data_IF_432763824180
#
_entry.id   IF_432763824180
#
_cell.length_a   1.000
_cell.length_b   1.000
_cell.length_c   1.000
_cell.angle_alpha   90.00
_cell.angle_beta   90.00
_cell.angle_gamma   90.00
#
_symmetry.space_group_name_H-M   'P 1'
#
loop_
_entity.id
_entity.type
_entity.pdbx_description
1 polymer ?
#
# COMPACT_ATOMS: atom_id res chain seq x y z
N UNK A 1 2.63 7.60 2.65
CA UNK A 1 1.92 7.43 3.68
C UNK A 1 0.99 7.23 4.03
N UNK A 2 -0.60 6.85 3.77
CA UNK A 2 -1.49 6.84 4.25
C UNK A 2 -2.16 5.53 5.59
N UNK A 3 -2.51 6.18 6.87
CA UNK A 3 -2.91 5.19 7.79
C UNK A 3 -4.75 5.48 7.61
N UNK A 4 -5.05 4.35 7.57
CA UNK A 4 -6.35 4.08 7.84
C UNK A 4 -6.74 3.65 9.27
N UNK A 5 -7.36 4.53 10.08
CA UNK A 5 -8.12 3.87 11.16
C UNK A 5 -9.93 3.60 11.35
N UNK A 6 -10.18 2.83 11.67
CA UNK A 6 -11.61 2.19 11.53
C UNK A 6 -12.65 2.38 12.56
N UNK A 7 -13.54 3.10 12.65
CA UNK A 7 -14.36 3.11 13.33
C UNK A 7 -16.19 2.60 13.29
N UNK A 8 -15.74 1.60 14.51
CA UNK A 8 -17.02 0.44 13.89
C UNK A 8 -18.18 0.96 14.89
N UNK A 9 -19.67 1.05 13.98
CA UNK A 9 -20.71 0.82 14.25
C UNK A 9 -21.30 1.76 15.47
N UNK A 10 -21.79 3.15 14.91
CA UNK A 10 -23.17 3.47 15.98
C UNK A 10 -24.05 2.31 16.05
N UNK A 11 -24.79 2.49 17.30
CA UNK A 11 -25.70 1.60 17.76
C UNK A 11 -26.91 1.09 16.79
N UNK A 12 -26.71 -0.01 16.27
CA UNK A 12 -28.28 -0.47 15.68
C UNK A 12 -28.63 0.49 14.35
N UNK A 13 -27.50 0.44 13.42
CA UNK A 13 -28.03 1.60 12.16
C UNK A 13 -28.67 0.06 11.21
N UNK A 14 -29.55 -0.91 11.56
CA UNK A 14 -30.35 -1.58 10.67
C UNK A 14 -31.67 -0.61 10.42
N UNK A 15 -31.76 0.40 11.16
CA UNK A 15 -33.21 1.72 10.94
C UNK A 15 -33.03 2.75 10.19
N UNK A 16 -31.66 3.72 10.36
CA UNK A 16 -31.68 4.45 9.54
C UNK A 16 -31.27 5.06 8.22
N UNK A 17 -31.55 5.55 7.26
CA UNK A 17 -30.98 5.55 5.81
C UNK A 17 -29.77 6.15 6.13
N UNK A 18 -28.74 6.44 4.89
CA UNK A 18 -27.33 7.14 4.56
C UNK A 18 -27.47 8.42 5.17
N UNK A 19 -28.26 9.32 4.55
CA UNK A 19 -28.45 10.71 4.91
C UNK A 19 -28.84 10.65 6.40
N UNK A 20 -29.53 9.68 6.84
CA UNK A 20 -29.43 10.31 8.50
C UNK A 20 -27.98 10.35 9.67
N UNK A 21 -27.07 9.07 8.62
CA UNK A 21 -25.86 8.70 8.97
C UNK A 21 -24.87 9.67 9.01
N UNK A 22 -25.31 10.84 7.87
CA UNK A 22 -24.17 11.85 7.20
C UNK A 22 -24.70 12.91 8.10
N UNK A 23 -25.87 13.42 8.80
CA UNK A 23 -26.25 14.18 9.98
C UNK A 23 -25.91 13.97 11.37
N UNK A 24 -25.91 12.18 11.02
CA UNK A 24 -25.20 12.35 12.79
C UNK A 24 -23.51 12.66 12.77
N UNK A 25 -23.08 12.06 11.54
CA UNK A 25 -21.62 12.14 11.68
C UNK A 25 -21.27 13.96 11.27
N UNK A 26 -21.72 14.74 10.75
CA UNK A 26 -21.62 16.03 10.94
C UNK A 26 -21.96 16.95 12.20
N UNK A 27 -23.40 16.48 12.40
CA UNK A 27 -23.25 17.12 13.75
C UNK A 27 -22.51 16.69 15.45
N UNK A 28 -21.65 15.45 15.09
CA UNK A 28 -20.63 15.01 16.00
C UNK A 28 -19.68 16.17 15.45
N UNK A 29 -18.95 16.10 14.22
CA UNK A 29 -17.82 16.92 13.82
C UNK A 29 -18.03 18.64 14.03
N UNK A 30 -19.03 18.57 14.51
CA UNK A 30 -19.53 20.17 14.89
C UNK A 30 -19.07 20.00 16.39
N UNK A 31 -19.56 19.17 16.81
CA UNK A 31 -19.58 19.20 18.50
C UNK A 31 -18.18 18.62 18.97
N UNK A 32 -17.43 18.60 17.79
CA UNK A 32 -16.27 18.72 18.61
C UNK A 32 -14.89 19.55 18.01
N UNK A 33 -15.85 20.87 17.25
CA UNK A 33 -15.47 22.08 17.06
C UNK A 33 -13.98 21.59 15.59
N UNK A 34 -14.24 20.72 15.03
CA UNK A 34 -14.13 20.05 14.28
C UNK A 34 -14.63 20.27 12.58
N UNK A 35 -14.38 21.63 12.19
CA UNK A 35 -15.70 21.88 10.74
C UNK A 35 -14.65 21.06 9.55
N UNK A 36 -15.56 20.25 8.53
CA UNK A 36 -15.22 20.15 7.58
C UNK A 36 -14.63 21.22 6.58
N UNK A 37 -13.81 21.34 5.69
CA UNK A 37 -13.33 22.15 5.00
C UNK A 37 -13.74 21.71 3.27
N UNK A 38 -14.26 20.68 3.20
CA UNK A 38 -14.63 20.18 1.78
C UNK A 38 -14.87 18.82 2.29
N UNK A 39 -16.40 18.89 1.16
CA UNK A 39 -17.00 17.22 1.02
C UNK A 39 -16.83 16.48 -0.32
N UNK A 40 -16.88 15.34 -0.33
CA UNK A 40 -16.75 14.48 -1.70
C UNK A 40 -17.23 13.29 -1.41
N UNK A 41 -18.74 13.28 -2.08
CA UNK A 41 -19.80 12.20 -2.17
C UNK A 41 -19.44 11.08 -3.73
N UNK A 42 -18.47 10.25 -3.47
CA UNK A 42 -18.41 9.59 -3.99
C UNK A 42 -19.75 7.97 -4.80
N UNK A 43 -19.85 8.03 -5.70
CA UNK A 43 -21.53 7.04 -5.61
C UNK A 43 -20.96 5.61 -6.76
N UNK A 44 -20.84 4.61 -6.67
CA UNK A 44 -20.89 3.82 -7.81
C UNK A 44 -22.12 3.01 -7.65
N UNK A 45 -22.03 2.79 -9.27
CA UNK A 45 -23.76 1.81 -9.75
C UNK A 45 -22.32 0.57 -10.36
N UNK A 46 -23.14 -0.47 -10.63
CA UNK A 46 -23.21 -1.67 -11.63
C UNK A 46 -23.80 -1.29 -12.71
N UNK A 47 -24.00 -1.03 -13.06
CA UNK A 47 -24.78 -0.29 -14.52
C UNK A 47 -25.65 1.66 -14.45
N UNK A 48 -25.16 1.54 -15.57
CA UNK A 48 -25.27 3.17 -15.75
C UNK A 48 -26.79 3.53 -14.93
N UNK A 49 -27.80 3.02 -15.34
CA UNK A 49 -29.49 3.33 -15.32
C UNK A 49 -29.39 3.41 -13.53
N UNK A 50 -28.57 2.60 -13.17
CA UNK A 50 -28.21 2.87 -11.06
C UNK A 50 -27.79 4.51 -10.73
N UNK A 51 -27.34 4.92 -11.57
CA UNK A 51 -26.25 6.42 -11.49
C UNK A 51 -27.80 7.56 -12.25
N UNK A 52 -28.54 7.02 -12.87
CA UNK A 52 -29.29 8.02 -13.56
C UNK A 52 -29.94 9.07 -12.57
N UNK A 53 -30.51 8.95 -11.60
CA UNK A 53 -30.85 10.28 -10.50
C UNK A 53 -29.61 11.10 -10.10
N UNK A 54 -28.42 10.43 -10.25
CA UNK A 54 -26.91 11.27 -9.89
C UNK A 54 -26.27 12.31 -11.05
N UNK A 55 -27.02 11.81 -12.33
CA UNK A 55 -26.59 12.12 -13.64
C UNK A 55 -26.64 14.27 -13.53
N UNK A 56 -27.29 14.77 -13.14
CA UNK A 56 -27.45 16.49 -12.54
C UNK A 56 -27.13 16.64 -11.76
N UNK A 57 -26.09 15.81 -10.89
CA UNK A 57 -25.27 15.89 -10.21
C UNK A 57 -23.83 15.78 -10.42
N UNK A 58 -23.36 15.74 -11.42
CA UNK A 58 -22.05 15.44 -11.65
C UNK A 58 -21.04 16.69 -11.66
N UNK A 59 -19.97 16.42 -11.39
CA UNK A 59 -19.10 18.10 -11.05
C UNK A 59 -17.88 17.99 -12.01
N UNK A 60 -17.49 15.95 -11.42
CA UNK A 60 -16.43 15.69 -12.02
C UNK A 60 -16.27 14.60 -13.42
N UNK A 61 -15.48 14.58 -14.03
CA UNK A 61 -15.89 13.27 -14.89
C UNK A 61 -15.94 11.80 -14.18
N UNK A 62 -16.55 11.04 -15.07
CA UNK A 62 -17.42 9.88 -14.75
C UNK A 62 -15.78 8.73 -14.87
N UNK A 63 -15.57 7.88 -13.60
CA UNK A 63 -14.62 6.75 -13.72
C UNK A 63 -15.73 5.84 -14.14
N UNK A 64 -15.76 4.65 -15.17
CA UNK A 64 -16.31 3.71 -15.78
C UNK A 64 -15.48 2.84 -15.88
N UNK A 65 -15.96 1.51 -15.42
CA UNK A 65 -15.11 0.36 -15.73
C UNK A 65 -15.77 -0.51 -16.00
N UNK A 66 -15.43 -1.41 -16.87
CA UNK A 66 -16.51 -2.39 -17.60
C UNK A 66 -15.38 -3.63 -17.98
N UNK A 67 -16.21 -4.67 -18.30
CA UNK A 67 -16.55 -6.35 -19.16
C UNK A 67 -16.35 -5.98 -20.52
N UNK A 68 -15.76 -5.73 -21.09
CA UNK A 68 -15.51 -5.56 -22.69
C UNK A 68 -15.71 -7.10 -23.12
N UNK A 69 -17.24 -7.22 -23.91
CA UNK A 69 -17.55 -8.89 -24.80
C UNK A 69 -17.11 -9.03 -25.67
N UNK A 70 -16.37 -9.91 -26.24
CA UNK A 70 -15.80 -9.80 -27.58
C UNK A 70 -16.92 -10.28 -28.95
N UNK A 71 -17.87 -9.36 -29.32
CA UNK A 71 -18.48 -9.67 -30.18
C UNK A 71 -18.21 -9.72 -31.79
N UNK A 72 -17.01 -9.49 -32.09
CA UNK A 72 -16.47 -9.88 -32.68
C UNK A 72 -14.81 -10.43 -32.60
N UNK A 73 -14.43 -11.80 -32.70
CA UNK A 73 -13.09 -12.05 -31.74
C UNK A 73 -11.99 -10.88 -32.19
N UNK A 74 -11.63 -10.82 -33.57
CA UNK A 74 -10.52 -10.71 -34.75
C UNK A 74 -10.38 -8.91 -34.07
N UNK A 75 -11.62 -8.35 -34.59
CA UNK A 75 -12.10 -6.90 -34.61
C UNK A 75 -11.51 -6.27 -33.64
N UNK A 76 -12.34 -6.51 -32.28
CA UNK A 76 -12.55 -6.53 -30.92
C UNK A 76 -10.97 -6.09 -30.53
N UNK A 77 -9.72 -7.06 -30.72
CA UNK A 77 -8.34 -7.54 -30.07
C UNK A 77 -7.64 -6.32 -31.13
N UNK A 78 -7.65 -6.53 -32.24
CA UNK A 78 -6.92 -5.58 -33.75
C UNK A 78 -7.44 -3.86 -32.42
N UNK A 79 -8.88 -3.24 -32.61
CA UNK A 79 -8.94 -2.08 -32.14
C UNK A 79 -8.62 -1.89 -30.73
N UNK A 80 -8.51 -3.24 -29.81
CA UNK A 80 -8.00 -3.21 -28.36
C UNK A 80 -6.14 -2.55 -28.76
N UNK A 81 -5.46 -3.16 -29.19
CA UNK A 81 -4.19 -3.19 -29.47
C UNK A 81 -3.69 -1.56 -30.60
N UNK A 82 -4.45 -1.43 -31.45
CA UNK A 82 -4.42 -0.33 -31.87
C UNK A 82 -4.95 1.43 -31.66
N UNK A 83 -5.81 0.54 -30.89
CA UNK A 83 -6.77 2.03 -30.19
C UNK A 83 -6.69 2.18 -28.85
N UNK A 84 -6.54 1.04 -27.79
CA UNK A 84 -6.14 1.50 -26.20
C UNK A 84 -5.03 2.23 -25.81
N UNK A 85 -4.22 2.43 -26.55
CA UNK A 85 -2.99 3.12 -26.55
C UNK A 85 -3.11 4.05 -26.46
N UNK A 86 -3.49 4.93 -27.82
CA UNK A 86 -3.73 6.05 -28.70
C UNK A 86 -5.07 6.83 -27.52
N UNK A 87 -6.18 6.26 -27.32
CA UNK A 87 -7.22 6.82 -26.35
C UNK A 87 -6.87 7.22 -25.35
N UNK A 88 -6.06 6.45 -24.43
CA UNK A 88 -5.92 6.95 -22.80
C UNK A 88 -6.55 6.11 -21.89
N UNK A 89 -7.14 5.05 -21.80
CA UNK A 89 -7.66 4.31 -20.52
C UNK A 89 -6.74 4.32 -19.02
N UNK A 90 -7.27 4.67 -18.64
CA UNK A 90 -6.23 3.96 -17.35
C UNK A 90 -5.90 3.30 -16.98
N UNK A 91 -6.62 2.16 -17.05
CA UNK A 91 -5.78 0.81 -16.74
C UNK A 91 -6.81 0.00 -17.44
N UNK A 92 -6.31 -0.94 -18.41
CA UNK A 92 -6.59 -2.74 -18.86
C UNK A 92 -6.38 -3.63 -18.15
N UNK A 93 -7.29 -4.82 -17.94
CA UNK A 93 -7.02 -5.72 -16.89
C UNK A 93 -7.07 -6.89 -17.95
N UNK A 94 -6.45 -7.93 -18.21
CA UNK A 94 -6.32 -9.34 -18.90
C UNK A 94 -6.57 -10.40 -18.27
N UNK A 95 -7.67 -10.82 -17.64
CA UNK A 95 -7.29 -12.32 -16.81
C UNK A 95 -6.53 -13.35 -18.06
N UNK A 96 -5.54 -13.92 -17.58
CA UNK A 96 -4.85 -14.92 -17.91
C UNK A 96 -5.55 -16.08 -18.26
N UNK A 97 -6.51 -16.68 -17.17
CA UNK A 97 -6.72 -18.47 -16.76
C UNK A 97 -6.13 -18.59 -15.41
N UNK A 98 -6.83 -19.30 -14.49
CA UNK A 98 -6.79 -19.34 -13.38
C UNK A 98 -6.54 -18.04 -12.70
N UNK A 99 -5.86 -17.96 -11.43
CA UNK A 99 -5.02 -16.65 -11.16
C UNK A 99 -4.55 -15.53 -11.71
N UNK A 100 -4.15 -15.67 -12.58
CA UNK A 100 -3.21 -15.31 -13.81
C UNK A 100 -3.41 -13.88 -14.12
N UNK A 101 -3.07 -12.79 -14.31
CA UNK A 101 -3.69 -11.31 -15.20
C UNK A 101 -2.20 -10.78 -15.27
N UNK A 102 -2.69 -10.23 -16.28
CA UNK A 102 -2.08 -9.42 -17.20
C UNK A 102 -2.48 -7.77 -16.97
N UNK A 103 -2.12 -6.61 -16.38
CA UNK A 103 -2.48 -5.47 -16.22
C UNK A 103 -1.67 -4.26 -16.37
N UNK A 104 -1.88 -3.36 -17.76
CA UNK A 104 -1.31 -2.20 -18.18
C UNK A 104 -2.05 -1.05 -17.62
N UNK A 105 -1.36 0.13 -17.67
CA UNK A 105 -1.90 1.44 -17.18
C UNK A 105 -0.68 2.19 -18.12
N UNK A 106 -1.28 3.64 -18.34
CA UNK A 106 -0.17 4.52 -19.07
C UNK A 106 1.45 4.20 -18.15
N UNK A 107 2.21 4.20 -18.81
CA UNK A 107 3.75 3.73 -18.24
C UNK A 107 4.19 2.96 -17.58
N UNK A 108 3.08 1.94 -17.27
CA UNK A 108 3.21 0.94 -16.43
C UNK A 108 2.55 -0.62 -16.75
N UNK A 109 3.14 -1.77 -16.90
CA UNK A 109 2.67 -2.66 -17.03
C UNK A 109 2.89 -3.73 -15.74
N UNK A 110 1.95 -4.66 -15.13
CA UNK A 110 1.86 -5.58 -14.47
C UNK A 110 1.42 -6.76 -14.75
N UNK A 111 2.24 -7.88 -14.31
CA UNK A 111 1.98 -9.38 -14.41
C UNK A 111 2.16 -10.49 -13.45
N UNK A 112 0.84 -11.01 -13.18
CA UNK A 112 0.93 -11.83 -12.00
C UNK A 112 0.72 -13.00 -12.65
N UNK A 113 1.18 -13.87 -11.77
CA UNK A 113 1.20 -15.71 -12.29
C UNK A 113 1.64 -16.44 -11.24
N UNK A 114 1.51 -17.80 -11.20
CA UNK A 114 2.14 -18.60 -10.63
C UNK A 114 3.18 -19.28 -11.39
N UNK A 115 4.69 -19.16 -10.66
CA UNK A 115 5.33 -19.73 -11.08
C UNK A 115 5.59 -20.58 -12.48
N UNK A 116 4.47 -21.64 -12.64
CA UNK A 116 4.31 -22.31 -13.39
C UNK A 116 3.70 -22.20 -14.81
N UNK A 117 3.44 -20.97 -14.60
CA UNK A 117 2.11 -20.46 -15.34
C UNK A 117 3.01 -19.93 -17.08
N UNK A 118 1.79 -20.57 -17.95
CA UNK A 118 2.04 -20.40 -19.31
C UNK A 118 2.44 -18.98 -19.58
N UNK A 119 2.43 -18.15 -18.82
CA UNK A 119 2.68 -16.48 -19.27
C UNK A 119 3.96 -16.00 -19.41
N UNK A 120 4.73 -16.93 -18.28
CA UNK A 120 6.24 -16.82 -17.91
C UNK A 120 7.32 -16.80 -19.56
N UNK A 121 6.97 -18.14 -20.25
CA UNK A 121 7.43 -18.80 -21.73
C UNK A 121 7.28 -17.15 -22.46
N UNK A 122 6.30 -16.63 -21.99
CA UNK A 122 5.46 -15.51 -23.70
C UNK A 122 6.05 -14.67 -22.81
N UNK A 123 6.42 -14.30 -21.95
CA UNK A 123 6.82 -12.76 -21.43
C UNK A 123 8.25 -12.46 -21.53
N UNK A 124 9.27 -13.76 -21.46
CA UNK A 124 10.46 -13.74 -21.91
C UNK A 124 10.25 -13.95 -23.25
N UNK A 125 10.29 -14.39 -24.44
CA UNK A 125 9.64 -13.63 -26.04
C UNK A 125 9.77 -12.75 -25.83
N UNK A 126 8.47 -11.80 -25.36
CA UNK A 126 8.09 -10.70 -25.59
C UNK A 126 9.28 -9.86 -25.29
N UNK A 127 10.26 -10.60 -24.11
CA UNK A 127 11.23 -9.37 -23.40
C UNK A 127 12.32 -9.67 -23.88
N UNK A 128 12.96 -10.49 -25.21
CA UNK A 128 13.98 -10.83 -25.32
C UNK A 128 14.03 -10.15 -27.14
N UNK A 129 12.95 -10.42 -27.35
CA UNK A 129 12.56 -9.43 -29.15
C UNK A 129 12.72 -7.76 -28.64
N UNK A 130 12.17 -7.16 -27.48
CA UNK A 130 12.45 -5.83 -27.52
C UNK A 130 13.99 -5.65 -26.76
N UNK A 131 15.05 -5.91 -26.90
CA UNK A 131 16.03 -6.18 -26.82
C UNK A 131 16.30 -5.19 -25.67
N UNK A 132 16.00 -5.03 -24.42
CA UNK A 132 15.82 -4.28 -23.02
C UNK A 132 17.10 -4.79 -22.68
N UNK A 133 18.18 -4.66 -22.90
CA UNK A 133 19.71 -4.45 -22.34
C UNK A 133 19.81 -3.83 -21.46
N UNK A 134 19.98 -5.01 -20.43
CA UNK A 134 19.64 -4.69 -18.79
C UNK A 134 21.24 -3.49 -18.59
N UNK A 135 20.86 -2.43 -18.20
CA UNK A 135 21.81 -1.19 -17.56
C UNK A 135 22.71 -1.79 -16.26
N UNK A 136 21.99 -2.05 -15.33
CA UNK A 136 22.11 -2.41 -14.58
C UNK A 136 20.69 -3.21 -13.69
N UNK A 137 21.43 -4.06 -12.31
CA UNK A 137 20.06 -5.23 -11.82
C UNK A 137 20.61 -5.07 -10.56
N UNK A 138 19.35 -5.14 -9.34
CA UNK A 138 19.69 -4.55 -8.28
C UNK A 138 18.90 -6.53 -7.61
N UNK A 139 19.32 -7.17 -6.96
CA UNK A 139 18.87 -8.24 -6.25
C UNK A 139 18.82 -8.05 -4.86
N UNK A 140 17.96 -8.08 -3.97
CA UNK A 140 17.48 -8.20 -2.40
C UNK A 140 16.78 -9.06 -2.11
N UNK A 141 16.67 -10.21 -0.90
CA UNK A 141 15.20 -10.54 -0.15
C UNK A 141 14.84 -9.54 0.60
N UNK A 142 13.49 -9.42 0.38
CA UNK A 142 12.46 -8.86 1.70
C UNK A 142 11.69 -10.00 2.18
N UNK A 143 11.23 -10.61 3.53
CA UNK A 143 10.54 -10.84 4.25
C UNK A 143 10.91 -12.84 3.34
N UNK A 144 11.78 -13.05 3.36
CA UNK A 144 12.37 -14.51 2.77
C UNK A 144 11.91 -14.41 1.53
N UNK A 145 11.80 -13.58 0.69
CA UNK A 145 11.52 -13.67 -0.71
C UNK A 145 12.22 -12.77 -1.57
N UNK A 146 12.23 -13.56 -2.81
CA UNK A 146 13.56 -12.37 -3.61
C UNK A 146 12.76 -11.73 -4.15
N UNK A 147 13.47 -10.42 -4.70
CA UNK A 147 13.27 -9.33 -5.00
C UNK A 147 14.18 -8.86 -6.12
N UNK A 148 14.14 -8.56 -7.12
CA UNK A 148 14.79 -8.45 -8.33
C UNK A 148 14.45 -6.67 -9.42
N UNK A 149 15.44 -6.24 -9.45
CA UNK A 149 15.32 -4.85 -10.19
C UNK A 149 15.68 -4.71 -11.28
N UNK A 150 15.91 -4.88 -12.58
CA UNK A 150 16.63 -4.58 -13.70
C UNK A 150 16.35 -2.98 -14.41
N UNK A 151 17.02 -2.38 -14.62
CA UNK A 151 17.55 -1.08 -15.11
C UNK A 151 17.04 -1.10 -16.52
N UNK A 152 16.42 -0.22 -17.35
CA UNK A 152 16.17 -0.43 -18.28
C UNK A 152 16.62 0.90 -18.92
N UNK A 153 16.65 1.19 -20.28
CA UNK A 153 16.84 2.60 -20.86
C UNK A 153 15.71 3.55 -20.61
N UNK A 154 14.91 3.05 -20.47
CA UNK A 154 13.64 4.07 -20.36
C UNK A 154 12.61 3.72 -19.09
N UNK A 155 13.35 2.78 -18.17
CA UNK A 155 12.36 2.66 -16.93
C UNK A 155 13.26 1.46 -16.26
N UNK A 156 12.27 1.00 -15.84
CA UNK A 156 12.59 -0.01 -14.98
C UNK A 156 11.45 -1.74 -14.89
N UNK A 157 12.21 -2.93 -14.77
CA UNK A 157 11.40 -3.74 -14.12
C UNK A 157 12.00 -4.19 -12.86
N UNK A 158 10.35 -4.29 -11.66
CA UNK A 158 11.00 -5.29 -10.37
C UNK A 158 10.29 -6.66 -10.54
N UNK A 159 10.71 -7.20 -10.17
CA UNK A 159 10.41 -8.64 -10.40
C UNK A 159 9.81 -9.15 -8.23
N UNK A 160 8.95 -8.95 -8.29
CA UNK A 160 8.55 -9.55 -6.94
C UNK A 160 7.86 -10.97 -6.37
N UNK A 161 7.80 -11.62 -5.18
CA UNK A 161 7.40 -12.50 -5.11
C UNK A 161 6.20 -11.91 -3.83
N UNK A 162 5.03 -11.73 -4.32
CA UNK A 162 4.09 -11.78 -3.17
C UNK A 162 3.54 -12.70 -2.41
N UNK A 163 3.52 -13.71 -3.11
CA UNK A 163 3.13 -15.37 -1.97
C UNK A 163 4.12 -16.65 -2.64
N UNK A 164 4.19 -17.29 -1.59
CA UNK A 164 5.14 -18.68 -2.12
C UNK A 164 4.14 -19.27 -3.54
N UNK A 165 5.22 -19.71 -4.15
CA UNK A 165 4.85 -20.44 -5.50
C UNK A 165 4.42 -18.94 -7.01
N UNK A 166 4.27 -17.36 -6.50
CA UNK A 166 3.97 -16.64 -7.21
C UNK A 166 5.08 -15.84 -7.68
N UNK A 167 4.65 -15.01 -8.84
CA UNK A 167 5.53 -13.77 -9.39
C UNK A 167 4.89 -13.02 -9.66
N UNK A 168 5.19 -12.05 -9.43
CA UNK A 168 4.82 -10.55 -9.23
C UNK A 168 6.05 -9.82 -10.62
N UNK A 169 5.80 -9.04 -11.73
CA UNK A 169 6.53 -8.01 -12.51
C UNK A 169 5.91 -7.11 -12.71
N UNK A 170 6.32 -6.10 -12.62
CA UNK A 170 6.23 -4.84 -12.74
C UNK A 170 7.16 -3.94 -13.41
N UNK A 171 6.74 -3.47 -14.68
CA UNK A 171 7.70 -2.91 -15.70
C UNK A 171 6.87 -1.14 -15.93
N UNK A 172 7.61 -0.22 -15.36
CA UNK A 172 7.43 1.02 -14.99
C UNK A 172 8.26 1.64 -16.12
N UNK A 173 8.07 2.72 -16.78
CA UNK A 173 8.08 3.62 -17.98
C UNK A 173 8.98 4.90 -16.49
N UNK A 174 9.81 5.75 -16.64
CA UNK A 174 10.37 6.76 -15.80
C UNK A 174 9.54 7.91 -16.15
N UNK A 175 9.18 8.53 -15.29
CA UNK A 175 8.85 10.04 -15.65
C UNK A 175 9.73 10.97 -16.79
N UNK A 176 9.22 11.51 -17.49
CA UNK A 176 10.10 11.80 -18.70
C UNK A 176 10.87 11.35 -19.83
N UNK A 177 10.41 9.61 -20.05
CA UNK A 177 10.65 8.89 -20.91
C UNK A 177 9.78 8.52 -21.74
N UNK A 178 10.17 8.22 -23.15
CA UNK A 178 9.25 7.90 -23.67
C UNK A 178 8.56 6.30 -23.74
N UNK A 179 7.29 6.24 -23.57
CA UNK A 179 6.35 5.07 -23.39
C UNK A 179 6.23 4.19 -24.72
N UNK A 180 7.12 4.85 -25.61
CA UNK A 180 6.32 3.50 -26.99
C UNK A 180 7.30 2.41 -26.75
N UNK A 181 8.82 2.35 -26.16
CA UNK A 181 9.14 0.95 -26.05
C UNK A 181 7.81 -0.31 -25.07
N UNK A 182 7.40 0.64 -23.91
CA UNK A 182 6.15 0.02 -23.58
C UNK A 182 5.33 -0.49 -23.87
N UNK A 183 4.36 0.40 -25.09
CA UNK A 183 3.78 0.13 -25.63
C UNK A 183 3.87 -0.94 -26.71
N UNK A 184 4.82 -1.07 -27.28
CA UNK A 184 5.32 -1.86 -27.90
C UNK A 184 5.71 -3.78 -27.22
N UNK A 185 5.64 -3.50 -26.53
CA UNK A 185 5.83 -4.71 -25.43
C UNK A 185 4.79 -4.88 -24.98
N UNK A 186 3.48 -4.03 -24.92
CA UNK A 186 2.40 -4.11 -24.66
C UNK A 186 1.41 -4.96 -25.90
N UNK A 187 1.94 -4.21 -26.97
CA UNK A 187 0.90 -5.04 -28.27
C UNK A 187 1.38 -6.49 -28.14
N UNK A 188 2.61 -6.44 -28.80
CA UNK A 188 3.50 -8.10 -28.58
C UNK A 188 2.58 -8.80 -27.84
N UNK A 189 2.92 -8.42 -26.21
CA UNK A 189 1.96 -9.80 -25.31
C UNK A 189 0.56 -9.66 -25.53
N UNK A 190 0.20 -8.61 -25.96
CA UNK A 190 -1.48 -8.58 -26.27
C UNK A 190 -1.68 -9.85 -27.61
N UNK A 191 -1.10 -9.52 -28.41
CA UNK A 191 -1.27 -10.31 -30.10
C UNK A 191 -0.51 -11.68 -29.03
N UNK A 192 0.22 -11.90 -27.85
CA UNK A 192 0.33 -13.16 -27.72
C UNK A 192 -0.30 -13.85 -26.87
N UNK A 193 -1.11 -13.27 -25.93
CA UNK A 193 -1.96 -13.66 -24.96
C UNK A 193 -3.49 -14.27 -25.67
N UNK A 194 -3.32 -13.82 -26.79
CA UNK A 194 -4.88 -14.28 -27.77
C UNK A 194 -5.86 -13.89 -27.42
N UNK A 195 -7.02 -14.16 -27.69
CA UNK A 195 -8.50 -13.67 -27.33
C UNK A 195 -8.61 -13.81 -26.18
N UNK A 196 -9.50 -12.72 -25.34
CA UNK A 196 -9.46 -12.95 -24.17
C UNK A 196 -10.98 -11.50 -23.62
N UNK A 197 -11.84 -12.04 -22.56
CA UNK A 197 -12.84 -11.13 -22.15
C UNK A 197 -11.65 -10.16 -21.24
N UNK A 198 -11.91 -8.66 -21.38
CA UNK A 198 -10.76 -7.68 -20.94
C UNK A 198 -11.85 -6.64 -19.89
N UNK A 199 -11.33 -6.49 -18.69
CA UNK A 199 -12.02 -5.40 -17.83
C UNK A 199 -10.73 -4.23 -18.42
N UNK A 200 -11.63 -3.20 -18.57
CA UNK A 200 -11.17 -1.68 -19.11
C UNK A 200 -12.09 -0.75 -18.59
N UNK A 201 -10.52 -0.07 -17.47
CA UNK A 201 -11.46 1.25 -16.67
C UNK A 201 -10.65 2.96 -17.72
N UNK A 202 -11.64 3.84 -17.47
CA UNK A 202 -11.55 4.96 -17.99
C UNK A 202 -11.91 6.22 -17.47
N UNK A 203 -11.82 6.83 -18.01
CA UNK A 203 -12.36 8.74 -17.20
C UNK A 203 -13.40 9.22 -18.39
N UNK A 204 -14.28 9.73 -18.52
CA UNK A 204 -15.46 10.67 -19.03
C UNK A 204 -15.58 11.72 -18.65
N UNK A 205 -15.72 12.97 -19.10
CA UNK A 205 -16.40 13.72 -18.93
C UNK A 205 -17.70 13.92 -18.47
N UNK A 206 -18.61 13.02 -19.01
CA UNK A 206 -20.14 12.88 -19.00
C UNK A 206 -20.69 11.56 -18.96
N UNK A 207 -21.30 11.40 -18.38
CA UNK A 207 -21.94 9.61 -18.27
C UNK A 207 -22.34 9.41 -19.43
N UNK A 208 -22.48 8.78 -20.20
CA UNK A 208 -22.73 8.05 -21.51
C UNK A 208 -24.27 7.43 -21.00
N UNK A 209 -24.98 7.82 -22.39
CA UNK A 209 -26.12 7.34 -22.15
C UNK A 209 -27.15 5.73 -22.34
N UNK A 210 -25.58 4.96 -22.99
CA UNK A 210 -25.50 3.88 -23.49
C UNK A 210 -24.52 3.44 -22.31
N UNK A 211 -24.57 1.98 -22.44
CA UNK A 211 -23.90 0.95 -21.94
C UNK A 211 -22.94 0.67 -23.15
N UNK A 212 -22.16 0.91 -23.62
CA UNK A 212 -21.04 1.06 -24.03
C UNK A 212 -19.80 1.82 -23.29
N UNK A 213 -18.69 1.09 -23.81
CA UNK A 213 -17.67 1.58 -23.13
C UNK A 213 -16.01 1.52 -24.98
N UNK A 214 -16.44 3.08 -24.45
CA UNK A 214 -15.26 3.02 -25.95
C UNK A 214 -16.07 2.80 -27.61
N UNK A 215 -17.38 3.01 -27.32
CA UNK A 215 -18.33 2.63 -28.30
C UNK A 215 -18.66 1.18 -28.71
N UNK A 216 -17.87 0.24 -27.74
CA UNK A 216 -18.30 -1.27 -27.42
C UNK A 216 -19.07 -1.45 -27.05
N UNK A 217 -20.03 -2.79 -26.74
CA UNK A 217 -21.01 -3.20 -25.78
C UNK A 217 -20.53 -3.92 -24.73
N UNK A 218 -20.76 -3.80 -23.61
CA UNK A 218 -20.09 -4.33 -22.74
C UNK A 218 -21.01 -4.93 -22.16
N UNK A 219 -20.45 -6.25 -21.07
CA UNK A 219 -21.32 -7.31 -20.23
C UNK A 219 -21.98 -7.04 -19.01
N UNK A 220 -20.42 -5.81 -18.30
CA UNK A 220 -21.18 -5.50 -17.12
C UNK A 220 -20.29 -4.18 -16.91
N UNK A 221 -21.03 -2.84 -16.19
CA UNK A 221 -20.45 -1.93 -16.09
C UNK A 221 -20.62 -1.02 -14.79
N UNK A 222 -19.24 -1.09 -13.93
CA UNK A 222 -19.45 -0.11 -12.77
C UNK A 222 -18.98 1.31 -13.34
N UNK A 223 -20.11 1.81 -12.51
CA UNK A 223 -19.84 3.20 -13.10
C UNK A 223 -19.36 4.05 -11.54
N UNK A 224 -18.50 5.03 -11.40
CA UNK A 224 -18.17 5.85 -10.29
C UNK A 224 -18.80 7.48 -10.36
N UNK A 225 -19.06 8.20 -10.17
CA UNK A 225 -19.64 9.34 -10.00
C UNK A 225 -19.14 9.97 -8.65
N UNK A 226 -18.55 10.74 -8.95
CA UNK A 226 -17.95 12.28 -7.78
C UNK A 226 -18.24 13.41 -7.63
N UNK A 227 -19.05 14.00 -6.46
CA UNK A 227 -19.47 15.29 -6.17
C UNK A 227 -18.67 15.95 -5.05
N UNK A 228 -18.16 16.89 -5.29
CA UNK A 228 -17.12 17.55 -4.68
C UNK A 228 -18.00 19.38 -4.47
N UNK A 229 -18.75 19.10 -3.17
CA UNK A 229 -18.79 20.44 -2.81
C UNK A 229 -18.34 21.54 -1.57
N UNK A 230 -18.38 22.85 -1.58
CA UNK A 230 -17.59 23.13 -0.07
C UNK A 230 -18.83 23.24 0.84
N UNK A 231 -17.94 23.40 1.66
CA UNK A 231 -19.38 23.18 2.98
C UNK A 231 -20.37 23.93 3.46
N UNK A 232 -20.54 24.97 2.42
CA UNK A 232 -21.90 25.98 2.49
C UNK A 232 -22.66 25.86 1.17
N UNK A 233 -22.44 25.02 1.23
CA UNK A 233 -23.16 24.58 -0.64
C UNK A 233 -23.65 23.01 -0.77
N UNK A 234 -25.10 22.80 -0.22
CA UNK A 234 -25.83 21.67 -0.38
C UNK A 234 -25.83 20.47 0.45
N UNK A 235 -25.91 20.56 1.83
CA UNK A 235 -27.41 19.43 2.22
C UNK A 235 -28.67 19.95 2.69
N UNK A 236 -28.69 21.23 2.84
CA UNK A 236 -29.66 22.10 3.48
C UNK A 236 -31.11 21.78 3.04
N UNK A 237 -31.95 21.03 3.56
CA UNK A 237 -32.93 20.28 4.16
C UNK A 237 -34.03 20.44 2.88
N UNK A 238 -34.41 21.63 2.08
CA UNK A 238 -35.01 22.40 1.52
C UNK A 238 -34.75 22.74 0.03
N UNK A 239 -33.55 21.81 -0.47
CA UNK A 239 -33.38 22.06 -1.95
C UNK A 239 -33.02 21.02 -3.00
N UNK A 240 -33.75 20.52 -3.68
CA UNK A 240 -33.92 18.85 -4.18
C UNK A 240 -33.84 18.01 -3.49
N UNK A 241 -34.72 16.92 -3.89
CA UNK A 241 -35.23 15.59 -3.29
C UNK A 241 -33.65 15.13 -3.56
N UNK A 242 -33.08 14.91 -2.07
CA UNK A 242 -31.76 13.36 -2.58
C UNK A 242 -31.94 12.32 -2.69
N UNK A 243 -31.21 12.46 -3.88
CA UNK A 243 -31.18 11.20 -4.78
C UNK A 243 -31.43 9.94 -3.96
N UNK A 244 -31.84 8.42 -4.68
CA UNK A 244 -31.52 7.04 -3.84
C UNK A 244 -30.49 7.01 -3.71
N UNK A 245 -29.65 6.26 -3.17
CA UNK A 245 -28.77 5.45 -3.11
C UNK A 245 -29.01 3.96 -3.10
N UNK A 246 -30.57 3.08 -3.68
CA UNK A 246 -30.85 1.79 -3.30
C UNK A 246 -29.73 0.91 -4.42
N UNK A 247 -29.17 0.08 -4.01
CA UNK A 247 -28.50 -0.82 -5.21
C UNK A 247 -26.46 0.09 -5.43
N UNK A 248 -26.60 1.29 -4.91
CA UNK A 248 -25.09 1.99 -5.18
C UNK A 248 -24.51 1.50 -3.86
N UNK A 249 -22.98 1.24 -4.32
CA UNK A 249 -21.93 1.79 -2.94
C UNK A 249 -21.53 3.17 -3.30
N UNK A 250 -21.57 3.80 -2.09
CA UNK A 250 -21.27 4.97 -1.63
C UNK A 250 -20.35 5.49 -0.87
N UNK A 251 -19.70 6.22 -1.02
CA UNK A 251 -18.56 6.63 0.29
C UNK A 251 -18.86 8.51 0.47
N UNK A 252 -18.89 8.87 1.59
CA UNK A 252 -18.53 10.43 1.49
C UNK A 252 -17.35 10.38 2.52
N UNK A 253 -16.46 11.62 2.18
CA UNK A 253 -15.76 12.12 2.54
C UNK A 253 -15.67 13.53 3.10
N UNK A 254 -15.53 14.13 4.35
CA UNK A 254 -15.38 15.15 5.13
C UNK A 254 -13.01 15.45 4.96
N UNK A 255 -13.05 16.25 3.96
CA UNK A 255 -12.14 16.82 4.98
C UNK A 255 -11.86 17.52 5.87
N UNK A 256 -11.18 17.22 7.16
CA UNK A 256 -10.51 18.35 7.99
C UNK A 256 -9.47 18.80 8.73
N UNK A 257 -8.87 19.89 7.91
CA UNK A 257 -7.79 20.02 7.61
C UNK A 257 -7.27 20.29 9.29
N UNK A 258 -8.25 21.05 9.88
CA UNK A 258 -7.59 21.86 11.41
C UNK A 258 -8.17 20.64 12.55
N UNK A 259 -7.78 19.16 12.46
CA UNK A 259 -7.66 17.87 13.29
C UNK A 259 -6.39 18.33 14.16
N UNK A 260 -4.94 18.58 13.00
CA UNK A 260 -3.84 18.30 13.81
C UNK A 260 -2.74 19.29 12.38
N UNK A 261 -1.99 20.17 13.30
CA UNK A 261 -1.25 20.61 12.49
C UNK A 261 0.02 19.94 11.52
N UNK A 262 0.23 19.05 12.43
CA UNK A 262 1.01 17.91 11.41
C UNK A 262 0.02 16.77 10.73
N UNK A 263 -1.34 16.82 10.42
CA UNK A 263 -1.56 15.61 9.83
C UNK A 263 -3.09 16.51 8.75
N UNK A 264 -3.06 16.02 7.62
CA UNK A 264 -4.30 16.28 6.85
C UNK A 264 -4.52 14.93 7.42
N UNK A 265 -6.33 14.90 7.54
CA UNK A 265 -7.58 14.02 7.92
C UNK A 265 -8.24 14.26 7.11
N UNK A 266 -8.94 13.33 7.07
CA UNK A 266 -10.07 12.73 5.89
C UNK A 266 -11.00 11.60 6.61
N UNK A 267 -12.10 12.21 7.17
CA UNK A 267 -13.20 11.27 7.64
C UNK A 267 -14.17 10.52 6.23
N UNK A 268 -14.49 9.41 6.70
CA UNK A 268 -15.47 9.07 5.56
C UNK A 268 -16.27 7.85 6.01
N UNK A 269 -17.29 8.34 5.85
CA UNK A 269 -18.94 7.29 5.79
C UNK A 269 -19.15 6.71 4.40
N UNK A 270 -18.48 5.09 4.69
CA UNK A 270 -18.97 4.15 3.44
C UNK A 270 -20.08 3.66 3.36
N UNK A 271 -20.78 3.37 2.65
CA UNK A 271 -22.51 2.32 2.77
C UNK A 271 -21.86 1.67 1.72
N UNK A 272 -22.32 -0.01 2.00
CA UNK A 272 -21.94 -1.34 1.08
C UNK A 272 -23.73 -2.29 1.55
N UNK A 273 -24.54 -2.90 1.22
CA UNK A 273 -25.31 -4.18 1.24
C UNK A 273 -26.19 -3.59 2.19
N UNK A 274 -25.65 -4.44 3.54
CA UNK A 274 -26.23 -3.87 4.61
C UNK A 274 -25.87 -2.92 6.12
N UNK A 275 -24.71 -2.06 5.79
CA UNK A 275 -24.17 -1.40 6.34
C UNK A 275 -23.80 0.29 5.99
N UNK A 276 -23.62 1.08 7.36
CA UNK A 276 -22.58 2.14 7.16
C UNK A 276 -21.46 1.85 8.00
N UNK A 277 -20.66 2.32 7.75
CA UNK A 277 -19.19 1.98 8.22
C UNK A 277 -18.44 3.85 8.08
N UNK A 278 -18.05 4.21 9.57
CA UNK A 278 -17.39 5.58 9.39
C UNK A 278 -16.12 5.31 9.31
N UNK A 279 -15.08 5.88 8.85
CA UNK A 279 -13.75 5.54 8.68
C UNK A 279 -13.14 6.92 9.00
N UNK A 280 -11.72 7.29 9.75
CA UNK A 280 -10.52 8.19 10.06
C UNK A 280 -9.64 8.04 8.65
N UNK A 281 -9.17 8.53 7.92
CA UNK A 281 -7.86 8.59 7.01
C UNK A 281 -6.75 9.56 7.73
N UNK A 282 -5.77 9.70 7.96
CA UNK A 282 -4.62 10.30 8.27
C UNK A 282 -3.54 10.37 7.13
N UNK A 283 -2.99 11.57 6.97
CA UNK A 283 -1.75 11.72 6.08
C UNK A 283 -0.77 12.84 6.85
N UNK A 284 0.26 12.69 6.76
CA UNK A 284 1.47 13.81 7.23
C UNK A 284 1.09 15.14 5.75
N UNK A 285 1.33 16.07 6.98
CA UNK A 285 1.08 17.23 5.92
C UNK A 285 2.66 17.86 5.31
N UNK A 286 3.57 17.22 5.88
CA UNK A 286 5.34 17.46 4.98
C UNK A 286 6.10 16.53 6.14
N UNK A 287 6.93 15.87 4.76
CA UNK A 287 8.25 14.88 5.09
C UNK A 287 8.70 15.06 6.96
N UNK A 288 8.94 14.37 6.97
CA UNK A 288 9.37 13.48 8.43
C UNK A 288 7.74 13.79 9.08
N UNK A 289 7.74 12.36 10.55
CA UNK A 289 6.84 12.07 11.11
C UNK A 289 7.58 12.73 12.48
N UNK A 290 6.88 14.15 13.75
CA UNK A 290 7.14 14.57 14.88
C UNK A 290 6.67 13.45 15.49
N UNK A 291 7.69 12.76 16.83
CA UNK A 291 6.70 12.11 17.75
C UNK A 291 5.68 12.94 18.55
N UNK A 292 5.35 14.40 18.20
CA UNK A 292 4.25 14.31 18.58
C UNK A 292 3.07 14.72 17.59
N UNK A 293 3.15 13.75 16.58
CA UNK A 293 2.21 13.51 16.18
C UNK A 293 1.52 12.22 16.21
N UNK A 294 2.21 11.08 16.53
CA UNK A 294 1.92 10.13 16.88
C UNK A 294 1.72 9.86 17.93
N UNK A 295 1.71 11.03 19.45
CA UNK A 295 1.55 10.69 20.13
C UNK A 295 0.13 11.64 20.59
N UNK A 296 -0.57 12.23 19.42
CA UNK A 296 -1.33 13.10 19.09
C UNK A 296 -2.57 12.38 18.77
N UNK A 297 -2.25 11.34 17.79
CA UNK A 297 -3.23 9.87 16.99
C UNK A 297 -3.27 9.08 18.62
N UNK A 298 -2.25 9.24 19.16
CA UNK A 298 -2.66 7.87 20.60
C UNK A 298 -3.19 8.13 21.27
N UNK A 299 -3.67 9.67 22.18
CA UNK A 299 -4.52 10.17 22.38
C UNK A 299 -6.12 9.85 21.96
N UNK A 300 -6.35 10.55 21.18
CA UNK A 300 -7.21 10.51 19.86
C UNK A 300 -7.88 9.08 20.27
N UNK A 301 -7.23 7.62 19.87
CA UNK A 301 -7.62 6.48 20.19
C UNK A 301 -8.23 6.22 21.31
N UNK A 302 -7.59 7.01 22.57
CA UNK A 302 -8.93 6.80 24.02
C UNK A 302 -10.35 7.66 23.80
N UNK A 303 -10.12 8.41 23.08
CA UNK A 303 -11.78 9.13 23.18
C UNK A 303 -12.62 8.61 21.87
N UNK A 304 -11.99 7.68 20.94
CA UNK A 304 -12.87 7.10 19.93
C UNK A 304 -12.55 5.29 19.60
N UNK A 305 -13.52 4.68 19.63
CA UNK A 305 -13.69 3.25 20.42
C UNK A 305 -13.02 2.65 19.51
N UNK A 306 -12.92 3.08 17.99
CA UNK A 306 -12.18 1.43 17.31
C UNK A 306 -10.83 2.25 16.37
N UNK A 307 -9.75 2.09 16.37
CA UNK A 307 -8.51 2.26 15.78
C UNK A 307 -7.46 1.05 15.17
N UNK A 308 -7.53 0.63 14.24
CA UNK A 308 -6.72 -0.53 13.51
C UNK A 308 -5.94 0.52 12.50
N UNK A 309 -5.01 0.44 12.68
CA UNK A 309 -3.58 1.29 11.97
C UNK A 309 -3.19 0.04 11.19
N UNK A 310 -3.71 0.44 10.24
CA UNK A 310 -2.89 -0.02 8.51
C UNK A 310 -2.03 0.91 7.23
N UNK A 311 -0.97 0.82 7.13
CA UNK A 311 -0.13 1.74 6.09
C UNK A 311 -1.00 1.20 4.62
N UNK A 312 -1.60 1.68 4.29
CA UNK A 312 -1.82 1.25 3.00
C UNK A 312 -1.07 1.60 1.95
N UNK A 313 -1.01 0.88 1.13
CA UNK A 313 0.29 1.15 0.21
C UNK A 313 -0.64 1.13 -0.83
N UNK A 314 -0.51 2.86 -1.09
CA UNK A 314 -1.30 3.46 -2.31
C UNK A 314 -1.06 2.89 -3.47
N UNK A 315 -2.29 2.62 -4.32
CA UNK A 315 -1.79 1.77 -6.10
C UNK A 315 -1.40 3.13 -6.79
N UNK A 316 -0.79 4.22 -6.28
CA UNK A 316 -0.71 5.22 -7.30
C UNK A 316 1.54 5.62 -6.64
N UNK A 317 1.34 4.85 -6.15
CA UNK A 317 3.50 4.96 -5.35
C UNK A 317 4.15 3.85 -6.03
N UNK A 318 4.26 3.86 -7.11
CA UNK A 318 5.29 3.24 -7.78
C UNK A 318 6.83 3.80 -7.22
N UNK A 319 7.55 2.87 -6.64
CA UNK A 319 9.18 3.16 -6.91
C UNK A 319 10.25 3.80 -7.70
N UNK A 320 10.34 4.70 -7.61
CA UNK A 320 11.62 5.69 -8.50
C UNK A 320 12.93 4.27 -8.47
N UNK A 321 13.60 4.83 -9.48
CA UNK A 321 14.57 3.93 -9.42
C UNK A 321 15.94 3.99 -8.05
N UNK A 322 16.01 5.31 -7.72
CA UNK A 322 16.77 5.65 -6.92
C UNK A 322 16.41 5.27 -5.54
N UNK A 323 15.20 5.20 -5.37
CA UNK A 323 14.37 4.21 -4.08
C UNK A 323 14.20 3.07 -4.14
N UNK A 324 14.49 2.17 -5.39
CA UNK A 324 14.80 0.99 -5.33
C UNK A 324 16.54 0.51 -4.97
N UNK A 325 17.01 1.28 -5.41
CA UNK A 325 19.19 1.28 -5.04
C UNK A 325 18.98 1.37 -3.68
N UNK A 326 18.39 2.57 -3.11
CA UNK A 326 17.90 2.28 -1.91
C UNK A 326 17.76 1.27 -0.86
N UNK A 327 16.66 0.89 -1.41
CA UNK A 327 15.96 -0.49 -0.63
C UNK A 327 17.13 -1.91 -1.16
N UNK A 328 17.47 -1.81 -2.08
CA UNK A 328 18.65 -2.70 -2.23
C UNK A 328 19.84 -2.75 -1.42
N UNK A 329 20.04 -1.72 -1.45
CA UNK A 329 21.44 -1.60 -0.31
C UNK A 329 21.16 -1.71 1.04
N UNK A 330 19.93 -1.12 1.85
CA UNK A 330 19.45 -1.13 2.82
C UNK A 330 19.53 -2.53 3.01
N UNK A 331 18.57 -3.62 2.69
CA UNK A 331 18.45 -4.85 2.46
C UNK A 331 20.16 -5.87 2.11
N UNK A 332 20.79 -5.06 1.27
CA UNK A 332 22.07 -6.18 1.20
C UNK A 332 22.79 -6.21 2.64
N UNK A 333 22.83 -4.73 3.13
CA UNK A 333 23.55 -4.27 4.60
C UNK A 333 23.05 -4.98 5.32
N UNK A 334 21.63 -5.10 6.12
CA UNK A 334 20.83 -5.83 6.81
C UNK A 334 21.10 -7.29 7.10
N UNK A 335 21.51 -7.87 5.68
CA UNK A 335 21.69 -9.35 5.64
C UNK A 335 23.07 -9.37 5.66
N UNK A 336 24.23 -8.47 5.24
CA UNK A 336 25.45 -8.92 5.68
C UNK A 336 25.94 -8.62 7.33
N UNK A 337 24.60 -7.87 7.91
CA UNK A 337 24.97 -7.50 9.24
C UNK A 337 24.19 -8.55 10.34
N UNK A 338 23.21 -9.37 9.69
CA UNK A 338 22.01 -10.22 10.00
C UNK A 338 22.96 -11.84 9.75
N UNK A 339 23.83 -12.19 9.22
CA UNK A 339 24.65 -13.55 8.79
C UNK A 339 26.13 -12.96 9.68
N UNK A 340 26.65 -11.84 9.55
CA UNK A 340 27.63 -11.75 10.43
C UNK A 340 27.41 -11.80 12.22
N UNK A 341 26.14 -11.33 12.39
CA UNK A 341 25.60 -11.67 14.10
C UNK A 341 25.11 -13.32 13.95
N UNK A 342 24.60 -13.97 13.12
CA UNK A 342 24.11 -15.06 12.97
C UNK A 342 25.25 -16.12 12.86
N UNK A 343 26.91 -15.61 12.60
CA UNK A 343 27.84 -16.63 12.84
C UNK A 343 28.87 -16.12 14.24
N UNK A 344 28.10 -15.13 15.01
CA UNK A 344 28.45 -15.20 16.76
C UNK A 344 27.83 -16.10 17.70
N UNK A 345 29.00 -16.94 18.43
CA UNK A 345 28.58 -17.90 19.18
C UNK A 345 27.69 -17.17 20.04
N UNK A 346 26.47 -17.88 20.04
CA UNK A 346 25.74 -16.94 21.53
C UNK A 346 26.12 -17.01 22.85
N UNK A 347 25.62 -15.89 23.68
CA UNK A 347 26.57 -15.31 24.74
C UNK A 347 26.35 -16.33 25.85
N UNK A 348 27.23 -16.73 26.54
CA UNK A 348 26.52 -17.69 28.31
C UNK A 348 25.90 -16.69 28.82
N UNK A 349 24.94 -17.13 29.40
CA UNK A 349 24.12 -16.79 30.35
C UNK A 349 24.68 -16.34 31.69
N UNK A 350 24.41 -14.67 31.92
CA UNK A 350 25.06 -14.38 33.03
C UNK A 350 24.84 -14.62 34.42
N UNK A 351 25.63 -14.64 35.09
CA UNK A 351 25.08 -14.74 36.65
C UNK A 351 24.37 -13.73 37.23
N UNK A 352 24.88 -12.75 37.04
CA UNK A 352 23.78 -11.73 37.18
C UNK A 352 22.85 -10.77 36.42
N UNK A 353 21.60 -10.74 36.30
CA UNK A 353 20.90 -10.19 35.63
C UNK A 353 21.37 -8.73 35.92
N UNK A 354 21.32 -7.56 34.63
CA UNK A 354 21.08 -6.28 34.70
C UNK A 354 19.35 -5.80 34.76
N UNK A 355 19.81 -4.72 35.94
CA UNK A 355 18.87 -4.20 36.49
C UNK A 355 18.09 -2.90 35.66
N UNK A 356 19.32 -2.68 34.86
CA UNK A 356 18.60 -1.67 33.52
C UNK A 356 19.49 -2.31 32.21
N UNK A 357 18.80 -1.38 31.13
CA UNK A 357 19.10 -1.50 29.98
C UNK A 357 19.51 -0.05 30.28
N UNK A 358 21.19 -0.44 29.61
CA UNK A 358 22.24 1.07 29.18
C UNK A 358 23.06 0.80 28.09
N UNK A 359 22.90 1.96 27.13
CA UNK A 359 23.41 2.40 26.06
C UNK A 359 24.71 2.56 26.40
N UNK A 360 25.87 2.30 25.42
CA UNK A 360 27.32 2.38 25.62
C UNK A 360 27.61 3.27 25.34
N UNK A 361 26.86 4.13 23.90
CA UNK A 361 27.62 5.25 23.39
C UNK A 361 26.01 6.11 23.02
N UNK A 362 26.17 7.04 23.02
CA UNK A 362 25.56 8.41 22.53
C UNK A 362 24.61 8.22 21.09
N UNK A 363 25.22 6.99 20.46
CA UNK A 363 25.01 6.56 19.09
C UNK A 363 23.49 6.04 18.82
N UNK A 364 23.18 5.13 19.92
CA UNK A 364 21.73 4.07 20.14
C UNK A 364 20.67 4.92 21.03
N UNK A 365 19.70 5.32 20.02
CA UNK A 365 18.59 5.99 21.13
C UNK A 365 17.55 5.32 21.02
N UNK A 366 16.07 4.90 21.53
CA UNK A 366 14.90 4.33 22.06
C UNK A 366 14.49 5.35 20.20
N UNK A 367 13.66 4.55 19.55
CA UNK A 367 13.21 5.16 18.62
C UNK A 367 11.79 4.97 18.59
N UNK A 368 11.32 5.93 19.88
CA UNK A 368 9.80 6.36 20.29
C UNK A 368 8.33 6.17 19.23
N UNK A 369 9.00 6.41 17.75
CA UNK A 369 8.17 6.50 16.93
C UNK A 369 8.01 5.12 16.33
N UNK A 370 9.19 4.27 16.39
CA UNK A 370 8.75 3.06 15.53
C UNK A 370 8.72 1.99 16.98
N UNK A 371 8.40 2.46 18.26
CA UNK A 371 8.28 1.61 19.39
C UNK A 371 6.79 1.78 19.70
N UNK A 372 6.26 0.95 19.97
CA UNK A 372 4.59 0.47 20.33
C UNK A 372 4.47 -0.50 21.28
N UNK A 373 3.50 -0.51 22.30
CA UNK A 373 3.09 -1.44 23.77
C UNK A 373 3.47 -2.88 22.80
N UNK A 374 4.56 -3.18 24.23
CA UNK A 374 5.34 -4.46 23.85
C UNK A 374 6.11 -5.07 22.61
N UNK A 375 6.46 -3.59 21.96
CA UNK A 375 7.96 -3.82 21.30
C UNK A 375 8.69 -2.31 21.24
N UNK A 376 9.60 -2.87 21.41
CA UNK A 376 10.76 -1.57 21.00
C UNK A 376 11.30 -1.61 20.12
N UNK A 377 11.62 -0.10 19.36
CA UNK A 377 12.78 -0.21 18.34
C UNK A 377 13.81 0.57 18.74
N UNK A 378 15.19 0.63 18.84
CA UNK A 378 16.56 1.19 18.98
C UNK A 378 17.38 1.62 17.80
N UNK A 379 17.47 2.52 17.35
CA UNK A 379 18.38 3.17 16.93
C UNK A 379 19.86 3.56 16.35
N UNK A 380 20.28 2.70 15.89
CA UNK A 380 22.08 3.34 15.58
C UNK A 380 21.70 4.84 14.58
N UNK A 381 22.51 5.69 14.91
CA UNK A 381 23.10 6.66 14.33
C UNK A 381 22.85 6.96 12.62
N UNK A 382 23.86 5.55 12.09
CA UNK A 382 24.22 4.95 11.31
C UNK A 382 23.82 3.90 10.59
N UNK A 383 22.17 4.19 10.97
CA UNK A 383 20.73 3.48 9.98
C UNK A 383 20.30 2.12 11.06
N UNK A 384 21.28 1.46 11.31
CA UNK A 384 20.60 -0.48 11.94
C UNK A 384 19.37 0.08 13.08
N UNK A 385 18.62 -0.80 13.11
CA UNK A 385 17.66 -0.47 13.90
C UNK A 385 17.58 -2.11 14.76
N UNK A 386 16.95 -2.53 15.93
CA UNK A 386 17.28 -3.71 16.80
C UNK A 386 15.73 -3.31 16.92
N UNK A 387 14.78 -4.15 16.85
CA UNK A 387 13.36 -4.16 16.68
C UNK A 387 12.74 -5.27 18.30
N UNK A 388 13.01 -5.29 19.37
CA UNK A 388 12.34 -5.86 20.34
C UNK A 388 10.81 -6.29 20.27
N UNK A 389 10.45 -7.45 20.04
CA UNK A 389 9.25 -8.05 21.02
C UNK A 389 9.09 -8.84 21.76
N UNK A 390 8.69 -8.05 23.40
CA UNK A 390 8.68 -8.35 24.02
C UNK A 390 7.71 -9.77 24.47
N UNK A 391 8.92 -10.88 25.29
CA UNK A 391 7.39 -11.72 25.98
C UNK A 391 5.96 -11.15 26.54
N UNK A 392 4.94 -12.19 25.73
CA UNK A 392 3.24 -11.77 26.37
C UNK A 392 3.08 -13.45 26.63
N UNK A 393 1.90 -13.55 27.31
CA UNK A 393 1.39 -14.56 27.73
C UNK A 393 1.04 -15.65 26.69
N UNK A 394 1.20 -15.50 25.11
CA UNK A 394 1.30 -16.64 23.77
C UNK A 394 2.32 -15.96 23.44
N UNK A 395 3.31 -15.43 23.41
CA UNK A 395 4.74 -14.69 22.57
C UNK A 395 5.93 -15.10 23.30
N UNK A 396 6.91 -15.65 23.16
CA UNK A 396 8.30 -15.88 23.92
C UNK A 396 8.67 -14.81 23.55
N UNK A 397 8.61 -13.69 22.92
CA UNK A 397 9.71 -12.78 22.38
C UNK A 397 10.31 -12.75 21.31
N UNK A 398 10.63 -11.94 20.62
CA UNK A 398 11.79 -12.10 19.66
C UNK A 398 13.10 -10.56 19.38
N UNK A 399 13.74 -11.16 18.70
CA UNK A 399 14.50 -9.92 17.99
C UNK A 399 14.68 -9.88 17.03
N UNK A 400 14.78 -9.11 16.18
CA UNK A 400 14.84 -8.33 14.83
C UNK A 400 15.96 -7.56 14.28
N UNK A 401 16.45 -7.30 13.61
CA UNK A 401 17.13 -6.32 12.54
C UNK A 401 16.69 -5.60 11.40
N UNK A 402 16.47 -4.46 11.27
CA UNK A 402 15.78 -3.61 10.37
C UNK A 402 17.48 -2.40 10.05
N UNK A 403 17.49 -2.56 8.71
CA UNK A 403 18.38 -1.44 8.25
C UNK A 403 17.63 -0.47 7.70
N UNK A 404 17.22 1.30 7.79
CA UNK A 404 16.54 2.04 7.01
C UNK A 404 15.24 1.90 6.75
N UNK A 405 14.77 1.62 5.35
CA UNK A 405 13.36 1.45 5.14
C UNK A 405 13.26 -0.01 5.01
N UNK A 406 14.22 -1.16 5.01
CA UNK A 406 14.06 -2.92 4.65
C UNK A 406 13.35 -3.47 5.98
N UNK A 407 12.54 -4.57 5.34
CA UNK A 407 11.75 -5.36 6.47
C UNK A 407 12.64 -5.88 7.56
N UNK A 408 12.14 -5.89 8.73
CA UNK A 408 12.90 -6.46 9.75
C UNK A 408 13.28 -8.19 9.50
N UNK A 409 14.74 -8.42 10.05
CA UNK A 409 14.77 -10.07 9.41
C UNK A 409 15.14 -10.26 11.19
N UNK A 410 14.40 -11.57 11.78
CA UNK A 410 14.69 -11.77 12.86
C UNK A 410 16.28 -12.49 12.98
N UNK A 411 16.52 -11.97 14.09
CA UNK A 411 18.59 -12.09 14.43
C UNK A 411 18.07 -12.83 15.72
N UNK A 412 18.97 -13.98 16.04
CA UNK A 412 19.41 -14.56 17.59
C UNK A 412 17.64 -15.68 17.01
N UNK A 413 18.34 -17.14 16.95
CA UNK A 413 17.59 -18.00 17.68
C UNK A 413 17.69 -18.13 19.12
N UNK A 414 16.38 -18.65 19.37
CA UNK A 414 16.30 -18.67 20.95
C UNK A 414 17.05 -19.58 21.44
N UNK A 415 18.21 -20.05 22.36
CA UNK A 415 19.16 -20.75 23.19
C UNK A 415 18.32 -22.31 22.77
N UNK A 416 18.70 -22.93 22.42
CA UNK A 416 18.26 -24.42 22.52
C UNK A 416 18.77 -24.97 24.37
N UNK A 417 17.71 -25.89 24.64
CA UNK A 417 17.93 -26.39 26.11
C UNK A 417 17.52 -26.06 27.35
N UNK A 418 17.72 -25.62 28.64
CA UNK A 418 17.39 -24.94 29.90
C UNK A 418 16.92 -23.78 29.81
N UNK A 419 17.39 -22.78 28.93
CA UNK A 419 17.08 -21.46 28.17
C UNK A 419 15.62 -21.19 28.19
N UNK A 420 14.78 -22.07 27.83
CA UNK A 420 13.35 -21.85 27.89
C UNK A 420 12.66 -20.54 28.46
N UNK A 421 12.79 -20.98 29.76
CA UNK A 421 12.30 -20.31 30.85
C UNK A 421 12.65 -18.82 31.06
N UNK A 422 13.79 -18.27 30.44
CA UNK A 422 14.63 -17.72 30.32
C UNK A 422 14.00 -16.29 29.25
N UNK A 423 13.52 -16.91 28.17
CA UNK A 423 13.62 -16.32 27.34
C UNK A 423 12.02 -15.60 26.94
N UNK A 424 11.08 -15.94 28.52
CA UNK A 424 9.99 -14.98 29.08
C UNK A 424 10.27 -13.41 30.07
N UNK A 425 11.66 -13.35 30.27
CA UNK A 425 12.48 -12.63 31.23
C UNK A 425 12.64 -10.96 29.81
N UNK A 426 12.15 -10.59 30.47
CA UNK A 426 12.81 -8.80 29.59
C UNK A 426 14.26 -8.84 29.91
N UNK A 427 14.92 -9.06 31.16
CA UNK A 427 15.85 -8.65 31.40
C UNK A 427 17.20 -9.92 30.82
N UNK A 428 16.68 -10.73 30.10
CA UNK A 428 17.10 -11.86 29.20
C UNK A 428 17.82 -10.88 27.74
N UNK A 429 16.88 -10.07 27.47
CA UNK A 429 16.70 -9.90 26.40
C UNK A 429 17.31 -8.09 25.93
N UNK A 430 17.08 -7.85 27.45
CA UNK A 430 18.13 -6.20 27.64
C UNK A 430 19.10 -6.88 27.36
N UNK A 431 20.04 -7.73 28.62
CA UNK A 431 20.94 -8.21 28.61
C UNK A 431 21.90 -8.75 26.61
N UNK A 432 21.23 -10.00 26.37
CA UNK A 432 21.27 -9.93 24.71
C UNK A 432 21.71 -9.03 24.19
N UNK A 433 20.72 -7.52 24.00
CA UNK A 433 20.86 -6.39 23.32
C UNK A 433 22.19 -5.60 23.39
N UNK A 434 22.22 -5.31 24.96
CA UNK A 434 23.27 -4.12 25.46
C UNK A 434 24.74 -5.03 25.38
N UNK A 435 24.91 -6.38 25.76
CA UNK A 435 26.05 -7.08 25.76
C UNK A 435 26.62 -7.51 24.25
N UNK A 436 25.85 -8.18 23.48
CA UNK A 436 26.20 -9.35 22.41
C UNK A 436 26.09 -7.96 21.63
N UNK A 437 24.04 -8.24 20.91
CA UNK A 437 23.76 -7.15 19.86
C UNK A 437 24.61 -6.10 19.34
N UNK A 438 24.58 -5.26 20.32
CA UNK A 438 25.09 -3.75 19.91
C UNK A 438 26.42 -3.54 19.99
N UNK A 439 27.33 -3.85 20.64
CA UNK A 439 28.80 -3.54 20.47
C UNK A 439 28.95 -4.20 19.47
N UNK A 440 28.60 -5.71 19.24
CA UNK A 440 28.47 -6.43 17.86
C UNK A 440 28.52 -5.47 16.21
N UNK A 441 27.01 -5.22 16.48
CA UNK A 441 26.55 -4.15 15.53
C UNK A 441 28.16 -2.79 15.13
N UNK A 442 28.16 -2.33 16.35
CA UNK A 442 29.27 -1.29 16.49
C UNK A 442 30.46 -1.63 15.65
N UNK A 443 30.85 -2.64 16.21
CA UNK A 443 32.33 -3.45 15.79
C UNK A 443 32.40 -3.58 14.41
N UNK A 444 31.24 -4.15 13.93
CA UNK A 444 30.72 -3.95 12.34
C UNK A 444 30.68 -2.99 11.53
N UNK A 445 30.28 -2.10 12.23
CA UNK A 445 29.85 -0.51 11.62
C UNK A 445 31.40 0.57 11.75
N UNK A 446 32.13 -0.01 12.28
CA UNK A 446 33.86 0.88 12.23
C UNK A 446 34.65 -0.04 11.55
N UNK A 447 34.20 -1.91 10.91
CA UNK A 447 35.36 -2.19 10.23
C UNK A 447 35.00 -2.26 9.14
N UNK A 448 33.58 -1.51 8.68
CA UNK A 448 32.91 -1.17 7.04
C UNK A 448 32.83 0.06 7.00
N UNK A 449 33.30 1.34 7.89
CA UNK A 449 33.68 2.59 7.57
C UNK A 449 34.51 2.79 6.87
N UNK A 450 36.04 2.23 8.04
CA UNK A 450 37.28 1.99 7.57
C UNK A 450 37.45 1.78 5.87
N UNK A 451 36.64 0.77 5.62
CA UNK A 451 37.22 0.46 4.07
C UNK A 451 36.47 1.69 3.03
N UNK A 452 35.64 3.17 3.39
CA UNK A 452 35.38 3.66 2.33
C UNK A 452 36.51 4.90 2.33
N UNK A 453 37.74 5.04 3.34
CA UNK A 453 38.00 5.93 2.59
C UNK A 453 39.45 5.20 1.63
#
# INVERSE_FOLDING_TARGET
MRFVAHISRLPATVRNSFWDDVGYTEEWLVGLGKEATGRTLTVVGHNLRQLESWWGWQQRPAVLEGWIDLMSVEFTWRYLEAFLVDIGPRQIHVPCGGESEVQWSPGHLVVRAPEMSWLWPRLREVWARFGLVARESLEWQALSRAYRATRLPYGYILETQPRSCWNEWHLTVEPGQDDTALNHVWADLVQRLGVRSLRVRWYQEMLPRTESLLGLPVRMVQARLTVTNPPSLLWDSNSLQRPSLRGLRCHLSWEVPEWSRHLSNTVVLRRWRQGTRLEAHFRPRTGEWEPAAYRALRRERRQLPVFTWAVSPGHDDLPTWESLQHQAHDHQQLARLAEFLNSLAHPQLPNEWPSRMRYRRETWKVDALASIPGQWTISHGLGPKIVVSWPRHHHVGWLSLKWGSSTAVAVVAPPGGDAQDSLNQWRYWAWVITTHLMPQIENWLEDNSSTRD
#
